data_IF_418681032772
#
_entry.id   IF_418681032772
#
_cell.length_a   1.000
_cell.length_b   1.000
_cell.length_c   1.000
_cell.angle_alpha   90.00
_cell.angle_beta   90.00
_cell.angle_gamma   90.00
#
_symmetry.space_group_name_H-M   'P 1'
#
loop_
_entity.id
_entity.type
_entity.pdbx_description
1 polymer ?
#
# COMPACT_ATOMS: atom_id res chain seq x y z
N UNK A 1 22.63 19.78 -15.11
CA UNK A 1 22.13 18.63 -13.52
C UNK A 1 20.66 19.03 -13.18
N UNK A 2 19.75 20.40 -13.69
CA UNK A 2 18.72 19.99 -12.57
C UNK A 2 17.72 19.43 -14.04
N UNK A 3 17.74 18.99 -15.06
CA UNK A 3 16.44 18.54 -16.08
C UNK A 3 16.88 17.35 -15.88
N UNK A 4 18.07 16.51 -15.13
CA UNK A 4 17.94 14.93 -15.12
C UNK A 4 17.21 14.69 -14.41
N UNK A 5 17.38 15.63 -13.12
CA UNK A 5 16.04 15.35 -11.74
C UNK A 5 14.77 15.23 -12.46
N UNK A 6 14.42 16.36 -13.05
CA UNK A 6 13.23 16.48 -13.58
C UNK A 6 12.54 15.58 -14.65
N UNK A 7 13.68 14.88 -15.35
CA UNK A 7 12.95 13.75 -16.02
C UNK A 7 13.15 12.04 -15.01
N UNK A 8 13.74 12.22 -13.95
CA UNK A 8 13.39 10.98 -12.90
C UNK A 8 12.15 11.18 -12.47
N UNK A 9 12.22 12.11 -12.24
CA UNK A 9 10.75 12.97 -11.05
C UNK A 9 9.57 12.24 -12.33
N UNK A 10 9.49 13.07 -13.41
CA UNK A 10 8.30 12.83 -14.37
C UNK A 10 8.12 11.02 -14.87
N UNK A 11 9.18 10.42 -15.05
CA UNK A 11 9.55 8.94 -15.14
C UNK A 11 8.86 8.20 -13.98
N UNK A 12 9.24 8.77 -12.83
CA UNK A 12 8.51 7.80 -11.52
C UNK A 12 6.83 8.45 -11.08
N UNK A 13 6.60 9.28 -11.62
CA UNK A 13 5.13 10.04 -11.41
C UNK A 13 4.39 9.59 -12.14
N UNK A 14 4.95 8.74 -13.98
CA UNK A 14 4.08 7.89 -14.51
C UNK A 14 4.08 6.87 -13.86
N UNK A 15 5.36 6.40 -13.55
CA UNK A 15 4.83 5.05 -12.83
C UNK A 15 4.56 4.91 -11.72
N UNK A 16 3.82 5.64 -10.96
CA UNK A 16 2.80 5.90 -9.68
C UNK A 16 1.61 6.14 -10.37
N UNK A 17 1.26 6.54 -11.06
CA UNK A 17 -0.22 6.95 -11.76
C UNK A 17 -0.41 5.49 -12.24
N UNK A 18 0.52 5.13 -13.50
CA UNK A 18 0.23 3.83 -13.47
C UNK A 18 -0.30 2.50 -12.78
N UNK A 19 0.94 2.51 -11.43
CA UNK A 19 -0.03 1.70 -10.06
C UNK A 19 -0.85 1.84 -9.54
N UNK A 20 -1.31 3.49 -9.35
CA UNK A 20 -2.79 3.56 -9.02
C UNK A 20 -3.37 3.28 -10.10
N UNK A 21 -3.85 3.00 -11.26
CA UNK A 21 -4.69 2.60 -12.01
C UNK A 21 -4.99 1.13 -12.13
N UNK A 22 -3.55 0.77 -11.95
CA UNK A 22 -3.63 -1.27 -11.46
C UNK A 22 -4.78 -1.10 -10.25
N UNK A 23 -3.91 -0.73 -9.16
CA UNK A 23 -4.68 -0.85 -7.71
C UNK A 23 -6.32 -0.28 -8.23
N UNK A 24 -6.72 0.54 -8.61
CA UNK A 24 -8.00 0.77 -8.55
C UNK A 24 -9.27 0.57 -9.57
N UNK A 25 -8.25 -0.69 -10.40
CA UNK A 25 -9.02 -1.90 -11.46
C UNK A 25 -8.88 -3.33 -10.75
N UNK A 26 -8.71 -2.90 -9.30
CA UNK A 26 -8.35 -4.82 -8.63
C UNK A 26 -7.76 -5.40 -8.87
N UNK A 27 -6.18 -4.85 -9.68
CA UNK A 27 -4.91 -5.18 -10.02
C UNK A 27 -4.21 -5.44 -8.86
N UNK A 28 -2.84 -6.40 -8.43
CA UNK A 28 -2.16 -6.30 -7.85
C UNK A 28 0.02 -5.23 -8.48
N UNK A 29 -0.09 -4.92 -7.47
CA UNK A 29 1.32 -3.90 -7.61
C UNK A 29 2.72 -4.15 -6.39
N UNK A 30 3.80 -4.47 -7.15
CA UNK A 30 4.80 -4.96 -6.32
C UNK A 30 6.05 -3.24 -6.32
N UNK A 31 6.20 -2.63 -4.79
CA UNK A 31 6.62 -1.93 -5.23
C UNK A 31 7.64 -1.70 -3.24
N UNK A 32 8.81 -0.55 -4.10
CA UNK A 32 9.97 -0.52 -2.91
C UNK A 32 9.48 0.05 -1.41
N UNK A 33 9.93 -0.66 -0.61
CA UNK A 33 10.11 0.17 0.85
C UNK A 33 11.44 0.30 1.33
N UNK A 34 11.55 0.49 2.70
CA UNK A 34 12.75 0.60 3.06
C UNK A 34 13.38 -0.77 3.57
N UNK A 35 12.57 -2.01 3.83
CA UNK A 35 13.13 -2.86 3.98
C UNK A 35 13.03 -4.07 3.21
N UNK A 36 11.51 -4.27 2.45
CA UNK A 36 11.59 -5.20 1.60
C UNK A 36 10.53 -5.21 0.25
N UNK A 37 10.67 -5.25 -0.60
CA UNK A 37 9.76 -5.26 -1.29
C UNK A 37 8.28 -5.58 -1.07
N UNK A 38 7.01 -4.63 -1.42
CA UNK A 38 5.85 -5.21 -1.10
C UNK A 38 5.32 -5.79 -2.36
N UNK A 39 4.62 -6.41 -2.14
CA UNK A 39 3.06 -6.75 -2.98
C UNK A 39 1.82 -6.49 -2.31
N UNK A 40 0.86 -5.52 -3.07
CA UNK A 40 0.05 -4.49 -2.72
C UNK A 40 -0.83 -4.39 -3.65
N UNK A 41 -2.17 -4.61 -3.24
CA UNK A 41 -3.34 -4.35 -3.26
C UNK A 41 -4.58 -3.08 -2.78
N UNK A 42 -5.39 -3.34 -3.38
CA UNK A 42 -6.56 -2.30 -2.69
C UNK A 42 -7.44 -3.07 -1.36
N UNK A 43 -7.02 -2.55 -0.31
CA UNK A 43 -7.43 -3.39 0.79
C UNK A 43 -9.04 -3.49 1.18
N UNK A 44 -9.70 -2.56 0.67
CA UNK A 44 -10.81 -2.38 0.26
C UNK A 44 -11.58 -3.21 -1.05
N UNK A 45 -10.68 -4.17 -1.54
CA UNK A 45 -11.36 -4.98 -2.48
C UNK A 45 -11.19 -6.16 -2.24
N UNK A 46 -12.17 -7.04 -1.58
CA UNK A 46 -11.80 -8.30 -1.23
C UNK A 46 -10.99 -9.20 -2.23
N UNK A 47 -11.53 -9.12 -3.52
CA UNK A 47 -10.79 -9.91 -4.68
C UNK A 47 -9.25 -9.50 -4.77
N UNK A 48 -8.79 -8.72 -4.70
CA UNK A 48 -8.02 -8.34 -4.68
C UNK A 48 -6.83 -8.39 -3.69
N UNK A 49 -7.54 -8.58 -2.49
CA UNK A 49 -6.93 -8.95 -1.49
C UNK A 49 -6.50 -10.79 -1.46
N UNK A 50 -8.05 -11.43 -1.59
CA UNK A 50 -7.60 -13.16 -2.26
C UNK A 50 -6.53 -13.42 -2.98
N UNK A 51 -6.13 -12.45 -4.19
CA UNK A 51 -5.54 -12.83 -5.55
C UNK A 51 -3.57 -12.32 -4.83
N UNK A 52 -3.34 -11.57 -3.46
CA UNK A 52 -2.87 -11.28 -2.71
C UNK A 52 -2.18 -12.56 -1.86
N UNK A 53 -3.19 -13.42 -1.40
CA UNK A 53 -3.04 -14.37 -0.15
C UNK A 53 -2.59 -15.49 -1.58
N UNK A 54 -3.33 -15.65 -2.92
CA UNK A 54 -2.53 -17.00 -3.83
C UNK A 54 -1.58 -16.50 -4.46
N UNK A 55 -1.16 -15.10 -4.60
CA UNK A 55 0.43 -14.94 -5.26
C UNK A 55 1.20 -15.72 -3.98
N UNK A 56 1.02 -15.41 -2.98
CA UNK A 56 1.81 -15.09 -1.92
C UNK A 56 2.57 -16.69 -1.54
N UNK A 57 1.22 -17.50 -2.22
CA UNK A 57 0.36 -19.02 -1.45
C UNK A 57 0.40 -18.83 0.15
N UNK A 58 0.08 -17.93 0.84
CA UNK A 58 -0.11 -17.49 1.93
C UNK A 58 -1.27 -17.95 2.65
N UNK A 59 -1.16 -18.91 3.55
CA UNK A 59 -2.83 -19.16 4.73
C UNK A 59 -3.70 -18.22 4.58
N UNK A 60 -5.41 -18.16 4.47
CA UNK A 60 -5.70 -16.99 4.08
C UNK A 60 -5.94 -16.39 5.99
N UNK A 61 -5.62 -17.33 7.20
CA UNK A 61 -6.16 -17.16 8.75
C UNK A 61 -4.66 -16.43 8.71
N UNK A 62 -3.71 -16.20 8.53
CA UNK A 62 -2.91 -15.52 8.39
C UNK A 62 -2.87 -14.17 8.04
N UNK A 63 -2.59 -13.17 8.99
CA UNK A 63 -3.27 -11.37 8.69
C UNK A 63 -2.13 -10.81 7.63
N UNK A 64 -2.44 -9.59 6.75
CA UNK A 64 -1.72 -8.64 6.56
C UNK A 64 -1.47 -7.69 6.44
N UNK A 65 -0.32 -6.74 6.49
CA UNK A 65 -0.20 -5.83 7.13
C UNK A 65 -1.30 -4.51 6.37
N UNK A 66 -1.48 -3.67 6.68
CA UNK A 66 -2.39 -2.50 6.24
C UNK A 66 -1.43 -1.40 6.31
N UNK A 67 -0.76 -1.01 4.72
CA UNK A 67 -0.18 0.26 4.64
C UNK A 67 -0.94 1.55 4.28
N UNK A 68 -0.76 2.67 5.45
CA UNK A 68 -1.44 4.04 5.11
C UNK A 68 -0.20 4.87 5.07
N UNK A 69 -0.91 6.06 4.18
CA UNK A 69 -0.18 7.30 4.00
C UNK A 69 -0.29 8.03 4.95
N UNK A 70 -0.84 7.92 5.42
CA UNK A 70 -1.36 9.29 6.64
C UNK A 70 -2.07 8.80 7.86
N UNK A 71 -1.56 8.99 8.87
CA UNK A 71 -2.38 8.90 10.52
C UNK A 71 -3.63 9.16 10.41
N UNK A 72 -4.29 9.98 9.99
CA UNK A 72 -5.87 9.87 10.18
C UNK A 72 -6.59 9.23 9.66
N UNK A 73 -5.86 8.35 8.81
CA UNK A 73 -6.46 7.15 7.84
C UNK A 73 -6.61 5.98 9.52
N UNK A 74 -6.20 6.01 10.68
CA UNK A 74 -6.16 5.43 11.76
C UNK A 74 -7.37 5.48 12.31
N UNK A 75 -8.01 6.85 12.34
CA UNK A 75 -9.55 7.16 13.11
C UNK A 75 -10.62 6.32 11.75
N UNK A 76 -10.21 5.28 10.57
CA UNK A 76 -11.43 4.85 9.60
C UNK A 76 -10.99 3.42 10.28
N UNK A 77 -9.92 2.94 10.18
CA UNK A 77 -9.19 1.75 9.87
C UNK A 77 -9.26 0.82 11.35
N UNK A 78 -8.97 1.39 12.56
CA UNK A 78 -8.67 0.84 13.65
C UNK A 78 -10.17 0.94 14.34
N UNK A 79 -10.06 -0.38 15.34
CA UNK A 79 -10.84 -0.28 16.24
C UNK A 79 -11.13 1.06 17.53
N UNK A 80 -12.36 1.14 18.01
CA UNK A 80 -12.49 1.97 18.89
C UNK A 80 -12.37 1.41 20.33
N UNK A 81 -11.91 2.08 21.28
CA UNK A 81 -11.28 3.10 21.25
C UNK A 81 -9.70 2.64 20.83
N UNK A 82 -9.46 4.08 20.30
CA UNK A 82 -7.89 4.05 19.71
C UNK A 82 -7.04 4.28 21.46
N UNK A 83 -6.04 3.32 21.67
CA UNK A 83 -4.74 3.76 22.54
C UNK A 83 -4.47 4.55 22.61
N UNK A 84 -4.05 5.69 23.72
CA UNK A 84 -3.20 7.17 23.45
C UNK A 84 -2.38 6.71 22.58
N UNK A 85 -1.44 5.63 23.37
CA UNK A 85 -0.22 5.25 22.82
C UNK A 85 -0.09 4.91 20.97
N UNK A 86 -0.78 4.52 20.54
CA UNK A 86 -0.64 3.98 19.37
C UNK A 86 -0.98 5.55 18.63
N UNK A 87 -1.47 6.48 19.34
CA UNK A 87 -1.24 8.02 18.25
C UNK A 87 -0.01 8.39 18.84
N UNK A 88 0.34 8.45 19.97
CA UNK A 88 1.49 8.75 19.90
C UNK A 88 3.11 8.69 19.70
N UNK A 89 2.85 7.08 18.76
CA UNK A 89 4.14 6.28 17.88
C UNK A 89 3.72 6.46 16.62
N UNK A 90 2.42 7.10 16.24
CA UNK A 90 2.30 7.11 14.79
C UNK A 90 3.08 8.35 13.97
#
# INVERSE_FOLDING_TARGET
MLYWRQEKMDALNEQINKGIQILKQGGVIAFPTDTVYGLGADAFNPKAVERIYQLKKRPTHLPLPLLIGDVEQLAVLAAKPLPEIALFLA
#
